data_IF_953134151186
#
_entry.id   IF_953134151186
#
_cell.length_a   1.000
_cell.length_b   1.000
_cell.length_c   1.000
_cell.angle_alpha   90.00
_cell.angle_beta   90.00
_cell.angle_gamma   90.00
#
_symmetry.space_group_name_H-M   'P 1'
#
loop_
_entity.id
_entity.type
_entity.pdbx_description
1 polymer ?
#
# COMPACT_ATOMS: atom_id res chain seq x y z
N UNK A 1 19.41 5.30 2.43
CA UNK A 1 17.85 6.29 2.50
C UNK A 1 16.56 4.96 3.55
N UNK A 2 16.30 5.81 5.00
CA UNK A 2 15.78 4.82 5.95
C UNK A 2 14.27 5.08 5.53
N UNK A 3 13.53 3.83 5.28
CA UNK A 3 12.02 4.35 4.96
C UNK A 3 11.45 3.86 5.62
N UNK A 4 10.09 4.49 6.34
CA UNK A 4 9.35 3.85 7.21
C UNK A 4 7.94 3.56 6.41
N UNK A 5 7.35 2.17 6.71
CA UNK A 5 6.27 1.83 6.16
C UNK A 5 5.17 2.78 6.92
N UNK A 6 4.25 3.40 6.30
CA UNK A 6 2.66 3.86 6.67
C UNK A 6 1.90 2.72 7.05
N UNK A 7 1.98 1.63 6.34
CA UNK A 7 0.75 0.80 6.38
C UNK A 7 1.06 -0.69 5.73
N UNK A 8 -0.13 -1.37 5.48
CA UNK A 8 0.76 -2.69 4.68
C UNK A 8 -0.53 -2.64 3.98
N UNK A 9 -0.42 -3.84 2.65
CA UNK A 9 -1.55 -4.30 1.78
C UNK A 9 -1.73 -5.48 2.68
N UNK A 10 -3.25 -5.86 2.78
CA UNK A 10 -3.98 -7.37 3.41
C UNK A 10 -4.74 -7.47 2.13
N UNK A 11 -4.34 -9.09 1.27
CA UNK A 11 -5.12 -9.02 0.34
C UNK A 11 -5.53 -10.76 0.54
N UNK A 12 -6.07 -11.21 -0.37
CA UNK A 12 -6.47 -12.96 -0.56
C UNK A 12 -5.19 -13.99 -0.95
N UNK A 13 -5.65 -14.70 -1.09
CA UNK A 13 -4.10 -15.89 -1.91
C UNK A 13 -3.90 -15.51 -3.38
N UNK A 14 -4.74 -14.57 -3.78
CA UNK A 14 -4.88 -14.61 -5.72
C UNK A 14 -4.09 -13.07 -5.89
N UNK A 15 -3.42 -12.89 -7.05
CA UNK A 15 -2.87 -11.94 -7.44
C UNK A 15 -3.33 -11.48 -8.50
N UNK A 16 -5.50 -11.94 -8.59
CA UNK A 16 -6.18 -10.88 -9.47
C UNK A 16 -6.27 -9.59 -9.74
N UNK A 17 -6.27 -9.19 -10.75
CA UNK A 17 -6.52 -7.80 -11.01
C UNK A 17 -8.13 -7.39 -10.72
N UNK A 18 -8.72 -8.23 -10.28
CA UNK A 18 -10.54 -8.59 -9.49
C UNK A 18 -10.54 -8.59 -8.50
N UNK A 19 -9.79 -8.86 -8.12
CA UNK A 19 -9.50 -9.18 -6.11
C UNK A 19 -9.39 -7.36 -5.81
N UNK A 20 -10.79 -7.76 -4.76
CA UNK A 20 -10.77 -6.15 -3.99
C UNK A 20 -9.52 -6.72 -2.51
N UNK A 21 -8.72 -5.35 -2.59
CA UNK A 21 -7.58 -5.34 -1.46
C UNK A 21 -7.92 -4.47 -0.60
N UNK A 22 -7.59 -4.81 1.06
CA UNK A 22 -7.46 -3.65 2.09
C UNK A 22 -5.76 -2.92 1.94
N UNK A 23 -5.74 -1.74 2.01
CA UNK A 23 -4.98 -1.05 2.29
C UNK A 23 -5.05 -0.34 3.97
N UNK A 24 -4.09 -1.12 4.58
CA UNK A 24 -4.17 -1.49 5.70
C UNK A 24 -3.23 0.07 6.90
N UNK A 25 -3.81 1.83 7.21
CA UNK A 25 -2.43 2.67 7.57
C UNK A 25 -2.92 2.24 8.89
N UNK A 26 -1.53 2.64 9.44
CA UNK A 26 -1.66 2.66 11.08
C UNK A 26 -1.96 4.46 11.55
N UNK A 27 -2.17 3.58 12.97
CA UNK A 27 -3.07 4.67 13.58
C UNK A 27 -2.44 6.30 13.53
N UNK A 28 -1.10 6.04 13.56
CA UNK A 28 -0.28 7.30 13.52
C UNK A 28 -0.13 7.85 12.14
N UNK A 29 -0.84 7.63 11.35
CA UNK A 29 -1.00 8.34 10.05
C UNK A 29 -2.51 8.58 9.21
N UNK A 30 -3.34 7.96 10.57
CA UNK A 30 -4.75 8.52 9.89
C UNK A 30 -4.86 9.57 9.81
N UNK A 31 -4.50 10.47 9.56
CA UNK A 31 -4.83 12.49 9.75
C UNK A 31 -4.37 12.69 8.82
N UNK A 32 -3.44 12.22 7.93
CA UNK A 32 -3.15 11.79 6.03
C UNK A 32 -4.06 11.86 5.64
N UNK A 33 -5.24 10.84 5.87
CA UNK A 33 -6.17 10.42 5.00
C UNK A 33 -7.43 11.24 5.18
N UNK A 34 -7.56 12.41 5.42
CA UNK A 34 -8.51 13.19 5.61
C UNK A 34 -8.67 14.09 3.92
N UNK A 35 -9.98 13.77 3.93
CA UNK A 35 -10.32 14.10 2.29
C UNK A 35 -10.38 13.07 1.38
N UNK A 36 -9.43 11.57 1.54
CA UNK A 36 -9.37 10.82 0.22
C UNK A 36 -10.89 10.32 -0.41
N UNK A 37 -11.58 10.30 0.42
CA UNK A 37 -13.12 9.84 0.28
C UNK A 37 -13.80 10.67 -0.96
N UNK A 38 -13.13 12.01 -0.77
CA UNK A 38 -13.22 12.95 -2.23
C UNK A 38 -12.73 12.47 -3.42
N UNK A 39 -12.03 11.60 -3.58
CA UNK A 39 -10.95 10.77 -4.94
C UNK A 39 -11.25 9.21 -5.14
N UNK A 40 -11.77 8.90 -6.42
CA UNK A 40 -12.44 7.67 -7.12
C UNK A 40 -10.80 6.63 -7.02
N UNK A 41 -9.53 7.39 -7.55
CA UNK A 41 -8.26 6.49 -8.01
C UNK A 41 -7.48 6.92 -6.85
N UNK A 42 -6.55 6.48 -6.45
CA UNK A 42 -5.15 6.60 -5.86
C UNK A 42 -4.19 6.16 -6.65
N UNK A 43 -2.92 6.89 -6.39
CA UNK A 43 -2.00 6.06 -6.55
C UNK A 43 -0.61 5.78 -5.42
N UNK A 44 -0.81 4.52 -5.19
CA UNK A 44 -0.28 3.54 -4.29
C UNK A 44 1.43 3.16 -4.51
N UNK A 45 2.30 3.64 -3.50
CA UNK A 45 3.16 3.26 -3.58
C UNK A 45 3.80 2.30 -2.65
N UNK A 46 3.88 1.23 -3.15
CA UNK A 46 4.12 -0.03 -2.41
C UNK A 46 5.55 -0.57 -2.24
N UNK A 47 6.15 -1.16 -1.10
CA UNK A 47 7.76 -2.02 -1.35
C UNK A 47 7.38 -3.40 -1.03
N UNK A 48 7.74 -3.76 -2.72
CA UNK A 48 8.21 -5.50 -3.25
C UNK A 48 9.16 -5.76 -2.40
N UNK A 49 9.08 -6.06 -0.97
CA UNK A 49 9.85 -6.60 -0.16
C UNK A 49 10.09 -8.04 -0.50
N UNK A 50 9.84 -8.45 -1.31
CA UNK A 50 10.24 -10.24 -1.69
C UNK A 50 11.32 -10.24 -3.18
N UNK A 51 11.17 -8.92 -3.71
CA UNK A 51 11.59 -8.80 -4.87
C UNK A 51 13.16 -9.34 -4.58
N UNK A 52 14.02 -9.64 -6.04
CA UNK A 52 15.67 -9.42 -5.62
C UNK A 52 15.78 -8.27 -6.55
N UNK A 53 16.43 -7.81 -5.73
CA UNK A 53 17.11 -6.86 -6.52
C UNK A 53 18.20 -7.69 -7.16
N UNK A 54 18.26 -7.63 -8.56
CA UNK A 54 18.94 -7.47 -9.44
C UNK A 54 20.42 -6.49 -9.48
N UNK A 55 21.25 -6.18 -9.00
CA UNK A 55 22.49 -5.60 -9.14
C UNK A 55 22.59 -5.65 -10.61
N UNK A 56 22.21 -4.43 -11.34
CA UNK A 56 22.79 -3.80 -12.41
C UNK A 56 24.34 -3.89 -12.46
#
# INVERSE_FOLDING_TARGET
>A
MNFKPIGYVRRGKGASRKEIVDLVILEEYAEGLKGIEEFSHLFVLYFMHLAKEDKL
#
